data_IF_719913661169
#
_entry.id   IF_719913661169
#
_cell.length_a   1.000
_cell.length_b   1.000
_cell.length_c   1.000
_cell.angle_alpha   90.00
_cell.angle_beta   90.00
_cell.angle_gamma   90.00
#
_symmetry.space_group_name_H-M   'P 1'
#
loop_
_entity.id
_entity.type
_entity.pdbx_description
1 polymer ?
#
# COMPACT_ATOMS: atom_id res chain seq x y z
N UNK A 1 -15.90 -18.60 -13.87
CA UNK A 1 -15.87 -17.43 -13.79
C UNK A 1 -14.80 -16.95 -13.20
N UNK A 2 -14.54 -15.35 -13.39
CA UNK A 2 -13.86 -14.21 -13.13
C UNK A 2 -14.31 -13.23 -11.95
N UNK A 3 -12.98 -13.22 -11.49
CA UNK A 3 -13.31 -11.99 -10.10
C UNK A 3 -12.30 -10.21 -11.11
N UNK A 4 -12.76 -8.89 -10.96
CA UNK A 4 -12.25 -8.26 -11.26
C UNK A 4 -12.85 -7.09 -10.54
N UNK A 5 -11.58 -5.85 -10.15
CA UNK A 5 -11.85 -4.93 -9.18
C UNK A 5 -11.09 -3.66 -9.78
N UNK A 6 -11.70 -2.37 -9.72
CA UNK A 6 -11.11 -1.27 -10.19
C UNK A 6 -10.54 -0.36 -8.96
N UNK A 7 -9.19 -0.39 -8.71
CA UNK A 7 -8.67 0.50 -7.62
C UNK A 7 -7.92 1.47 -8.38
N UNK A 8 -7.47 2.71 -7.85
CA UNK A 8 -6.72 3.59 -8.61
C UNK A 8 -6.30 4.08 -9.69
N UNK A 9 -7.53 4.13 -10.29
CA UNK A 9 -8.18 3.93 -11.47
C UNK A 9 -6.54 2.92 -12.61
N UNK A 10 -7.11 2.10 -11.90
CA UNK A 10 -6.38 0.49 -12.69
C UNK A 10 -7.18 -0.61 -12.47
N UNK A 11 -7.32 -1.82 -13.90
CA UNK A 11 -8.10 -2.69 -13.35
C UNK A 11 -7.73 -3.88 -13.10
N UNK A 12 -7.52 -4.57 -11.99
CA UNK A 12 -7.12 -5.66 -11.31
C UNK A 12 -7.55 -6.88 -11.72
N UNK A 13 -7.38 -7.88 -12.13
CA UNK A 13 -7.77 -9.08 -12.93
C UNK A 13 -7.50 -9.27 -14.68
N UNK A 14 -8.48 -10.38 -14.86
CA UNK A 14 -9.23 -11.04 -14.40
C UNK A 14 -8.46 -12.24 -13.53
N UNK A 15 -9.19 -12.53 -12.85
CA UNK A 15 -8.42 -13.72 -11.90
C UNK A 15 -9.81 -14.82 -11.88
N UNK A 16 -9.15 -15.97 -11.69
CA UNK A 16 -10.22 -17.49 -11.80
C UNK A 16 -10.34 -17.10 -10.88
N UNK A 17 -12.42 -17.29 -10.62
CA UNK A 17 -12.98 -17.43 -9.52
C UNK A 17 -11.88 -18.31 -8.38
N UNK A 18 -12.17 -17.58 -6.83
CA UNK A 18 -12.09 -18.31 -5.75
C UNK A 18 -10.37 -17.69 -5.68
N UNK A 19 -9.65 -17.58 -6.25
CA UNK A 19 -8.31 -16.97 -5.80
C UNK A 19 -8.37 -15.88 -5.62
N UNK A 20 -9.03 -14.56 -5.80
CA UNK A 20 -8.92 -13.58 -5.54
C UNK A 20 -9.78 -13.36 -4.14
N UNK A 21 -9.40 -12.37 -3.13
CA UNK A 21 -10.69 -12.44 -2.21
C UNK A 21 -10.44 -10.63 -1.67
N UNK A 22 -11.34 -9.82 -1.71
CA UNK A 22 -11.43 -8.76 -2.04
C UNK A 22 -11.66 -8.30 -0.72
N UNK A 23 -10.21 -7.93 0.12
CA UNK A 23 -10.38 -7.55 1.83
C UNK A 23 -11.19 -6.38 2.00
N UNK A 24 -10.65 -5.38 1.82
CA UNK A 24 -11.57 -4.06 1.86
C UNK A 24 -13.16 -4.12 1.74
N UNK A 25 -13.63 -5.19 1.10
CA UNK A 25 -14.95 -5.20 0.73
C UNK A 25 -15.46 -6.63 1.74
N UNK A 26 -14.67 -7.27 2.53
CA UNK A 26 -15.18 -8.53 3.38
C UNK A 26 -16.33 -8.04 4.82
N UNK A 27 -16.64 -8.69 4.86
CA UNK A 27 -17.60 -8.16 6.33
C UNK A 27 -17.22 -8.80 7.35
N UNK A 28 -16.15 -8.87 7.22
CA UNK A 28 -15.12 -9.13 8.72
C UNK A 28 -14.40 -7.70 8.49
N UNK A 29 -14.09 -7.16 7.20
CA UNK A 29 -13.29 -5.87 7.56
C UNK A 29 -14.08 -5.12 8.05
N UNK A 30 -15.41 -5.13 7.49
CA UNK A 30 -16.69 -3.98 7.51
C UNK A 30 -16.03 -3.79 9.01
N UNK A 31 -16.63 -5.03 9.83
CA UNK A 31 -16.99 -4.71 10.98
C UNK A 31 -15.61 -4.50 12.36
N UNK A 32 -14.38 -4.38 11.57
CA UNK A 32 -13.22 -3.80 12.63
C UNK A 32 -12.59 -2.72 11.55
N UNK A 33 -12.97 -2.26 10.67
CA UNK A 33 -12.17 -0.70 10.14
C UNK A 33 -12.32 0.31 11.21
N UNK A 34 -13.49 0.55 11.90
CA UNK A 34 -13.49 1.54 12.83
C UNK A 34 -12.65 2.10 14.16
N UNK A 35 -11.91 0.72 13.79
CA UNK A 35 -10.56 0.53 15.06
C UNK A 35 -9.64 1.23 14.60
N UNK A 36 -9.39 1.87 13.96
CA UNK A 36 -8.11 2.19 12.82
C UNK A 36 -7.49 1.45 12.24
N UNK A 37 -7.95 0.33 11.56
CA UNK A 37 -7.19 -0.82 11.09
C UNK A 37 -7.81 -0.79 9.61
N UNK A 38 -6.13 -0.51 8.65
CA UNK A 38 -6.37 -0.35 7.03
C UNK A 38 -6.33 -1.36 6.79
N UNK A 39 -6.42 -2.34 5.78
CA UNK A 39 -5.84 -3.19 5.02
C UNK A 39 -5.39 -2.78 3.85
N UNK A 40 -5.16 -3.91 2.67
CA UNK A 40 -4.96 -4.04 1.67
C UNK A 40 -5.74 -4.20 0.87
N UNK A 41 -6.15 -3.96 -0.59
CA UNK A 41 -7.34 -4.24 -1.84
C UNK A 41 -7.75 -5.68 -1.72
N UNK A 42 -6.94 -6.31 -1.91
CA UNK A 42 -6.86 -7.79 -1.85
C UNK A 42 -5.88 -8.40 -1.45
N UNK A 43 -6.15 -9.84 -1.16
CA UNK A 43 -5.14 -11.07 -1.91
C UNK A 43 -5.68 -12.05 -2.79
N UNK A 44 -4.64 -12.06 -2.82
CA UNK A 44 -4.35 -13.29 -4.38
C UNK A 44 -3.60 -14.47 -4.11
N UNK A 45 -3.83 -15.61 -4.78
CA UNK A 45 -3.32 -16.82 -4.76
C UNK A 45 -2.34 -17.07 -6.11
N UNK A 46 -1.67 -17.48 -6.36
CA UNK A 46 -0.71 -17.42 -7.61
C UNK A 46 -1.38 -18.95 -8.37
N UNK A 47 -1.31 -19.05 -9.66
CA UNK A 47 -1.97 -20.42 -10.52
C UNK A 47 -1.41 -21.82 -9.54
N UNK A 48 -0.14 -21.59 -9.77
CA UNK A 48 0.31 -23.27 -8.15
C UNK A 48 -0.25 -22.86 -7.56
N UNK A 49 -0.69 -21.78 -6.30
CA UNK A 49 -1.45 -22.14 -4.98
C UNK A 49 -0.33 -21.75 -4.18
N UNK A 50 1.37 -22.08 -4.35
CA UNK A 50 2.38 -21.69 -3.74
C UNK A 50 2.84 -19.96 -2.99
N UNK A 51 1.91 -19.00 -3.94
CA UNK A 51 2.75 -18.07 -3.02
C UNK A 51 0.98 -17.15 -3.14
N UNK A 52 0.95 -16.41 -1.68
CA UNK A 52 -0.16 -15.57 -1.82
C UNK A 52 0.18 -14.07 -2.16
N UNK A 53 -0.25 -13.24 -2.70
CA UNK A 53 -0.39 -12.02 -2.88
C UNK A 53 -1.06 -10.87 -2.16
N UNK A 54 -0.89 -9.98 -1.62
CA UNK A 54 -1.41 -8.75 -0.59
C UNK A 54 -1.09 -7.54 -1.13
N UNK A 55 -2.46 -7.38 -2.36
CA UNK A 55 -2.05 -6.32 -3.33
C UNK A 55 -2.46 -5.00 -2.90
N UNK A 56 -1.88 -3.67 -2.37
CA UNK A 56 -1.94 -2.21 -2.58
C UNK A 56 -2.00 -1.75 -3.62
N UNK A 57 -2.91 -0.71 -3.68
CA UNK A 57 -2.72 0.08 -5.08
C UNK A 57 -2.82 1.84 -4.37
N UNK A 58 -2.16 2.24 -5.43
CA UNK A 58 -1.62 3.85 -5.41
C UNK A 58 -1.82 4.26 -6.85
N UNK A 59 -2.64 5.49 -6.91
CA UNK A 59 -2.82 6.33 -7.93
C UNK A 59 -1.25 6.79 -8.36
N UNK A 60 -0.50 7.74 -7.17
CA UNK A 60 0.66 8.05 -7.55
C UNK A 60 1.55 7.90 -5.55
N UNK A 61 2.18 8.79 -6.11
CA UNK A 61 3.64 8.31 -4.40
C UNK A 61 3.67 10.17 -3.99
N UNK A 62 4.34 10.18 -2.66
CA UNK A 62 4.66 11.17 -2.28
C UNK A 62 6.04 12.03 -3.23
N UNK A 63 5.86 13.04 -3.55
CA UNK A 63 6.56 14.18 -4.45
C UNK A 63 8.05 14.05 -3.49
N UNK A 64 9.15 13.43 -4.30
CA UNK A 64 10.30 13.67 -3.52
C UNK A 64 10.48 15.18 -4.09
N UNK A 65 10.74 16.14 -3.01
CA UNK A 65 10.72 17.57 -3.28
C UNK A 65 11.49 18.32 -4.46
N UNK A 66 10.42 18.84 -5.56
CA UNK A 66 10.97 19.04 -6.98
C UNK A 66 9.31 20.42 -7.07
N UNK A 67 9.51 21.88 -6.87
CA UNK A 67 8.62 22.43 -7.37
C UNK A 67 6.85 21.84 -7.27
N UNK A 68 6.29 22.30 -6.39
CA UNK A 68 4.82 23.02 -6.12
C UNK A 68 4.45 23.26 -7.37
N UNK A 69 3.76 22.95 -8.35
CA UNK A 69 2.42 23.17 -9.24
C UNK A 69 1.11 22.36 -9.05
N UNK A 70 0.16 23.17 -7.98
CA UNK A 70 -0.79 23.08 -7.75
C UNK A 70 -0.81 22.67 -6.17
N UNK A 71 -1.23 22.88 -5.34
CA UNK A 71 -1.62 22.81 -3.92
C UNK A 71 -3.11 22.54 -3.32
N UNK A 72 -3.90 21.94 -2.28
CA UNK A 72 -4.68 21.82 -2.69
C UNK A 72 -5.53 23.34 -1.94
N UNK A 73 -6.74 23.34 -1.96
CA UNK A 73 -6.99 24.75 -1.45
C UNK A 73 -7.59 25.05 0.02
N UNK A 74 -7.31 24.07 0.81
CA UNK A 74 -7.10 24.24 2.22
C UNK A 74 -6.33 24.59 2.59
N UNK A 75 -4.89 24.43 2.10
CA UNK A 75 -3.18 24.88 2.02
C UNK A 75 -2.95 26.42 1.44
N UNK A 76 -3.87 26.79 0.10
CA UNK A 76 -3.59 27.80 -0.32
C UNK A 76 -4.24 28.89 1.10
N UNK A 77 -4.85 28.88 1.73
CA UNK A 77 -5.29 29.95 2.92
C UNK A 77 -4.11 29.77 3.59
N UNK A 78 -3.72 28.92 4.19
CA UNK A 78 -2.50 29.06 4.97
C UNK A 78 -1.11 29.53 4.73
N UNK A 79 -1.10 29.36 3.25
CA UNK A 79 0.18 30.09 2.29
C UNK A 79 -0.54 31.51 2.25
N UNK A 80 -1.36 31.62 2.31
CA UNK A 80 -1.78 33.01 2.16
C UNK A 80 -1.71 34.15 3.04
N UNK A 81 -2.40 33.52 4.62
CA UNK A 81 -1.78 34.01 6.05
C UNK A 81 -0.39 33.65 6.26
N UNK A 82 0.86 32.94 5.48
CA UNK A 82 1.97 32.95 5.91
C UNK A 82 2.57 34.41 4.84
N UNK A 83 2.02 34.38 3.58
CA UNK A 83 2.65 35.62 2.73
C UNK A 83 2.30 36.95 3.21
N UNK A 84 1.15 37.21 4.40
CA UNK A 84 1.41 38.41 4.92
C UNK A 84 2.21 38.63 6.02
N UNK A 85 2.63 37.78 6.52
CA UNK A 85 3.27 37.93 7.34
C UNK A 85 5.12 38.50 6.93
N UNK A 86 5.43 38.28 5.45
CA UNK A 86 6.73 38.38 4.80
C UNK A 86 7.64 39.63 5.12
N UNK A 87 7.18 39.94 6.06
CA UNK A 87 8.55 41.55 6.62
C UNK A 87 9.54 40.82 7.16
N UNK A 88 10.43 40.27 7.58
CA UNK A 88 11.39 39.60 8.15
C UNK A 88 11.87 38.18 7.35
N UNK A 89 13.26 38.88 6.93
CA UNK A 89 14.10 38.03 6.62
C UNK A 89 14.74 36.68 7.38
N UNK A 90 14.43 36.60 8.53
CA UNK A 90 14.52 35.61 9.31
C UNK A 90 13.11 34.75 9.53
N UNK A 91 12.43 35.17 9.18
CA UNK A 91 10.84 34.43 9.10
C UNK A 91 10.79 33.73 7.78
N UNK A 92 11.37 34.24 6.72
CA UNK A 92 11.77 33.50 5.66
C UNK A 92 12.49 31.95 5.55
N UNK A 93 13.53 32.17 6.30
CA UNK A 93 14.68 30.82 6.69
C UNK A 93 13.59 29.97 7.60
N UNK A 94 12.87 30.57 8.73
CA UNK A 94 11.75 29.73 9.54
C UNK A 94 11.16 28.79 8.33
N UNK A 95 10.21 29.29 8.06
CA UNK A 95 9.15 29.43 7.27
C UNK A 95 10.08 28.01 6.27
N UNK A 96 11.15 28.28 5.21
CA UNK A 96 11.46 27.37 4.05
C UNK A 96 11.78 25.79 5.18
N UNK A 97 12.43 25.90 5.98
CA UNK A 97 12.71 24.85 7.71
C UNK A 97 11.71 23.85 7.50
N UNK A 98 10.44 24.77 7.67
CA UNK A 98 9.09 24.28 8.49
C UNK A 98 8.38 23.35 7.20
N UNK A 99 8.50 24.08 5.90
CA UNK A 99 7.95 23.26 4.78
C UNK A 99 8.53 22.40 4.75
N UNK A 100 10.05 22.04 4.68
CA UNK A 100 10.84 21.21 4.44
C UNK A 100 10.40 20.00 5.23
N UNK A 101 10.43 20.21 6.43
CA UNK A 101 10.33 19.46 7.49
C UNK A 101 8.53 18.28 7.37
N UNK A 102 7.99 19.74 7.01
CA UNK A 102 6.37 19.37 7.03
C UNK A 102 6.24 18.55 5.67
N UNK A 103 7.00 18.56 4.61
CA UNK A 103 7.33 17.50 3.58
C UNK A 103 7.53 16.33 3.37
N UNK A 104 8.58 16.26 4.71
CA UNK A 104 9.26 15.15 4.72
C UNK A 104 8.60 14.29 5.89
N UNK A 105 7.68 14.50 6.94
CA UNK A 105 6.31 13.95 7.56
C UNK A 105 5.31 13.33 6.31
N UNK A 106 5.02 14.01 5.55
CA UNK A 106 4.12 13.73 4.86
C UNK A 106 4.49 11.98 3.88
N UNK A 107 5.85 12.16 3.52
CA UNK A 107 6.58 11.60 3.42
C UNK A 107 6.89 10.25 3.72
N UNK A 108 6.92 10.02 5.28
CA UNK A 108 7.21 9.31 5.82
C UNK A 108 5.80 8.52 6.32
N UNK A 109 4.66 9.35 6.77
CA UNK A 109 3.11 9.56 6.67
C UNK A 109 2.98 8.02 5.90
N UNK A 110 2.86 8.60 4.70
CA UNK A 110 2.79 7.46 3.28
C UNK A 110 3.77 6.08 3.43
N UNK A 111 4.60 5.97 3.71
CA UNK A 111 5.40 4.63 4.18
C UNK A 111 5.40 3.99 5.56
N UNK A 112 4.73 4.44 6.30
CA UNK A 112 4.33 3.97 7.30
C UNK A 112 2.59 3.69 7.03
N UNK A 113 1.46 4.47 6.74
CA UNK A 113 0.80 3.64 5.99
C UNK A 113 0.44 2.21 5.17
N UNK A 114 1.15 2.98 4.22
CA UNK A 114 1.98 1.18 3.54
C UNK A 114 1.91 0.09 4.45
N UNK A 115 3.32 0.34 5.07
CA UNK A 115 3.66 -0.72 6.30
C UNK A 115 2.28 -1.04 6.87
N UNK A 116 1.23 -0.72 7.50
CA UNK A 116 0.09 -0.75 8.40
C UNK A 116 -0.67 -1.44 7.94
N UNK A 117 -0.81 -1.08 6.50
CA UNK A 117 -2.14 -2.00 5.71
C UNK A 117 -1.71 -3.63 5.44
N UNK A 118 -0.13 -3.54 4.85
CA UNK A 118 0.18 -4.92 5.09
C UNK A 118 0.41 -5.41 5.94
N UNK A 119 0.73 -4.65 7.22
CA UNK A 119 1.02 -5.76 8.63
C UNK A 119 -0.70 -6.43 9.10
N UNK A 120 -2.07 -5.29 9.21
CA UNK A 120 -2.76 -5.56 9.86
C UNK A 120 -3.93 -6.78 8.10
N UNK A 121 -3.30 -6.60 7.49
CA UNK A 121 -3.67 -7.78 6.06
C UNK A 121 -2.96 -8.78 6.60
N UNK A 122 -2.29 -8.95 6.74
CA UNK A 122 -1.47 -10.07 7.45
C UNK A 122 -2.54 -10.75 8.62
N UNK A 123 -2.38 -10.05 9.27
CA UNK A 123 -3.00 -10.77 10.89
C UNK A 123 -3.94 -10.76 10.43
N UNK A 124 -4.95 -10.16 9.72
CA UNK A 124 -6.34 -10.41 10.05
C UNK A 124 -6.77 -12.22 8.71
N UNK A 125 -5.94 -12.07 7.93
CA UNK A 125 -5.61 -13.45 6.89
C UNK A 125 -5.64 -14.54 8.20
N UNK A 126 -4.31 -14.18 8.88
CA UNK A 126 -4.00 -15.31 9.82
C UNK A 126 -5.51 -15.25 11.36
N UNK A 127 -6.14 -14.36 11.35
CA UNK A 127 -6.64 -14.43 12.41
C UNK A 127 -8.20 -15.17 11.96
N UNK A 128 -8.25 -15.00 10.85
CA UNK A 128 -9.37 -16.06 10.17
C UNK A 128 -8.59 -17.73 10.22
N UNK A 129 -7.77 -17.70 9.46
CA UNK A 129 -6.95 -19.03 9.63
C UNK A 129 -6.97 -19.67 11.31
N UNK A 130 -6.66 -18.74 12.33
CA UNK A 130 -6.51 -19.01 13.65
C UNK A 130 -8.00 -19.31 14.46
N UNK A 131 -9.24 -19.16 13.17
CA UNK A 131 -10.86 -19.05 13.93
C UNK A 131 -11.38 -17.97 14.83
N UNK A 132 -10.56 -17.06 14.48
CA UNK A 132 -10.40 -15.94 15.76
C UNK A 132 -12.16 -14.61 15.02
N UNK A 133 -12.04 -14.73 13.60
CA UNK A 133 -13.17 -14.46 13.05
C UNK A 133 -13.99 -15.61 11.97
N UNK A 134 -15.26 -15.29 11.57
CA UNK A 134 -15.55 -15.82 10.28
C UNK A 134 -14.91 -16.05 9.22
N UNK A 135 -15.14 -17.11 8.96
CA UNK A 135 -14.45 -17.62 7.42
C UNK A 135 -14.98 -17.00 6.13
N UNK A 136 -14.49 -16.32 6.03
CA UNK A 136 -15.22 -15.56 4.24
C UNK A 136 -14.21 -15.93 3.17
N UNK A 137 -13.27 -16.58 3.50
CA UNK A 137 -11.85 -17.12 2.79
C UNK A 137 -12.43 -18.29 1.28
N UNK A 138 -12.30 -17.87 0.43
CA UNK A 138 -12.67 -18.81 -0.53
C UNK A 138 -11.88 -20.29 -0.75
N UNK A 139 -12.88 -21.09 -1.39
CA UNK A 139 -12.44 -22.73 -1.24
C UNK A 139 -10.84 -22.54 -1.51
N UNK A 140 -9.99 -21.74 -2.41
CA UNK A 140 -8.74 -22.08 -2.83
C UNK A 140 -7.52 -21.71 -1.90
N UNK A 141 -8.38 -20.50 -0.79
CA UNK A 141 -7.55 -20.25 0.40
C UNK A 141 -7.30 -21.32 1.53
N UNK A 142 -8.97 -21.81 1.86
CA UNK A 142 -8.84 -22.77 2.78
C UNK A 142 -7.80 -24.20 2.29
N UNK A 143 -7.20 -24.45 1.10
CA UNK A 143 -6.65 -25.63 1.05
C UNK A 143 -4.83 -25.19 0.48
N UNK A 144 -4.49 -23.82 0.98
CA UNK A 144 -3.14 -23.72 1.10
C UNK A 144 -2.43 -24.33 2.68
N UNK A 145 -1.50 -25.08 2.06
CA UNK A 145 -0.40 -25.23 3.15
C UNK A 145 0.52 -24.01 3.12
N UNK A 146 0.00 -23.80 4.66
CA UNK A 146 0.63 -22.19 5.28
C UNK A 146 1.75 -22.76 5.39
N UNK A 147 2.38 -23.38 5.95
CA UNK A 147 4.28 -23.53 6.16
C UNK A 147 5.18 -23.23 4.88
N UNK A 148 4.65 -23.70 3.74
CA UNK A 148 5.39 -23.69 2.70
C UNK A 148 4.82 -22.92 1.81
N UNK A 149 4.11 -21.59 2.35
CA UNK A 149 3.31 -20.60 1.54
C UNK A 149 4.00 -19.71 1.45
N UNK A 150 4.60 -18.76 0.11
CA UNK A 150 5.26 -17.73 0.00
C UNK A 150 4.74 -16.47 -0.31
N UNK A 151 4.73 -15.71 0.73
CA UNK A 151 4.16 -14.36 1.13
C UNK A 151 4.50 -13.32 0.34
N UNK A 152 3.96 -12.54 -0.78
CA UNK A 152 4.43 -11.53 -1.46
C UNK A 152 3.91 -10.68 -1.22
N UNK A 153 4.25 -9.30 -0.50
CA UNK A 153 3.25 -7.80 -0.18
C UNK A 153 3.76 -7.06 -1.45
N UNK A 154 2.58 -7.01 -2.24
CA UNK A 154 3.06 -5.67 -3.16
C UNK A 154 2.14 -4.72 -2.92
N UNK A 155 2.76 -3.48 -3.75
CA UNK A 155 2.57 -2.37 -3.87
C UNK A 155 1.93 -2.04 -5.45
N UNK A 156 1.02 -1.95 -5.77
CA UNK A 156 1.31 -0.94 -7.79
C UNK A 156 0.49 0.40 -7.71
N UNK A 157 1.52 1.21 -8.30
CA UNK A 157 1.49 2.48 -8.13
C UNK A 157 1.65 2.77 -9.78
N UNK A 158 0.05 3.54 -10.00
CA UNK A 158 -0.04 3.66 -11.15
C UNK A 158 1.03 4.17 -12.21
N UNK A 159 1.08 5.64 -11.66
CA UNK A 159 2.68 6.20 -12.57
C UNK A 159 3.73 6.46 -11.94
N UNK A 160 4.26 5.55 -11.76
CA UNK A 160 5.57 5.55 -11.24
C UNK A 160 6.74 5.16 -12.04
N UNK A 161 7.62 5.81 -12.30
CA UNK A 161 9.40 5.49 -13.49
C UNK A 161 9.96 4.90 -12.61
N UNK A 162 10.58 3.65 -13.47
CA UNK A 162 10.92 2.81 -12.83
C UNK A 162 12.56 3.30 -11.39
N UNK A 163 12.92 4.35 -12.01
CA UNK A 163 14.09 5.31 -10.93
C UNK A 163 13.63 5.27 -9.64
N UNK A 164 12.14 6.03 -9.38
CA UNK A 164 11.72 6.29 -8.43
C UNK A 164 11.50 5.15 -7.97
N UNK A 165 10.73 4.06 -8.78
CA UNK A 165 10.12 2.64 -7.64
C UNK A 165 11.72 1.99 -7.07
N UNK A 166 12.71 2.30 -7.36
CA UNK A 166 14.39 1.80 -6.90
C UNK A 166 13.88 2.55 -5.01
N UNK A 167 13.94 3.61 -5.37
CA UNK A 167 13.60 4.61 -4.01
C UNK A 167 12.84 4.10 -2.53
N UNK A 168 11.97 3.77 -3.70
CA UNK A 168 10.44 3.30 -2.69
C UNK A 168 10.83 2.04 -2.36
N UNK A 169 11.22 0.89 -3.14
CA UNK A 169 11.69 -0.29 -3.04
C UNK A 169 12.43 -0.48 -1.49
N UNK A 170 13.60 0.22 -2.21
CA UNK A 170 14.92 0.87 -1.02
C UNK A 170 14.56 1.24 0.37
N UNK A 171 13.29 1.86 0.23
CA UNK A 171 12.72 2.68 1.89
C UNK A 171 11.82 1.56 2.38
N UNK A 172 10.99 1.01 1.71
CA UNK A 172 10.07 -0.09 1.98
C UNK A 172 10.76 -1.25 2.50
N UNK A 173 11.47 -1.39 2.43
CA UNK A 173 12.80 -2.81 2.55
C UNK A 173 13.05 -2.26 4.17
N UNK A 174 13.51 -1.15 4.06
CA UNK A 174 13.85 -0.88 5.34
C UNK A 174 12.64 -0.88 6.76
N UNK A 175 11.56 -0.14 6.44
CA UNK A 175 10.94 0.29 7.41
C UNK A 175 10.09 -1.17 7.57
N UNK A 176 10.22 -1.88 6.21
CA UNK A 176 9.21 -3.74 6.62
C UNK A 176 10.21 -4.68 7.03
N UNK A 177 11.21 -4.24 7.06
CA UNK A 177 12.87 -5.60 7.62
C UNK A 177 12.12 -5.84 9.26
N UNK A 178 11.43 -5.46 10.09
CA UNK A 178 10.87 -5.90 10.98
C UNK A 178 9.48 -6.91 10.79
N UNK A 179 9.14 -6.35 10.00
CA UNK A 179 7.96 -7.06 9.82
C UNK A 179 8.13 -8.80 8.99
N UNK A 180 9.24 -8.51 7.47
CA UNK A 180 9.79 -9.93 7.47
C UNK A 180 10.60 -10.67 8.33
N UNK A 181 11.11 -10.19 9.43
CA UNK A 181 11.92 -10.88 10.05
C UNK A 181 10.61 -11.45 10.82
N UNK A 182 9.89 -10.95 11.56
CA UNK A 182 8.66 -11.73 12.77
C UNK A 182 7.82 -12.90 11.42
N UNK A 183 7.85 -12.33 10.36
CA UNK A 183 6.88 -13.55 9.67
C UNK A 183 8.04 -14.18 9.04
N UNK A 184 9.02 -14.57 9.02
CA UNK A 184 10.32 -15.44 8.68
C UNK A 184 10.27 -15.29 6.61
N UNK A 185 10.11 -13.87 6.50
CA UNK A 185 9.72 -13.93 5.10
C UNK A 185 10.94 -13.80 3.82
N UNK A 186 10.88 -14.50 2.77
CA UNK A 186 11.88 -14.68 1.94
C UNK A 186 12.21 -13.23 1.55
N UNK A 187 13.61 -12.76 0.99
CA UNK A 187 14.51 -11.50 0.80
C UNK A 187 13.76 -10.74 -0.26
N UNK A 188 12.81 -11.19 -1.06
CA UNK A 188 11.61 -10.65 -2.29
C UNK A 188 10.86 -10.17 -1.55
N UNK A 189 10.32 -10.54 -0.73
CA UNK A 189 9.00 -10.43 0.05
C UNK A 189 8.28 -9.50 -0.65
N UNK A 190 8.55 -8.25 -0.95
CA UNK A 190 7.82 -6.83 -0.80
C UNK A 190 8.76 -6.24 -2.26
N UNK A 191 7.44 -5.84 -2.96
CA UNK A 191 7.54 -4.96 -4.28
C UNK A 191 6.89 -3.89 -4.65
N UNK A 192 7.49 -2.87 -5.01
CA UNK A 192 6.51 -1.52 -5.29
C UNK A 192 6.63 -1.74 -6.92
N UNK A 193 5.92 -1.70 -7.50
CA UNK A 193 5.47 -2.07 -8.43
C UNK A 193 4.38 -0.64 -10.00
N UNK A 194 4.96 -0.36 -10.80
CA UNK A 194 4.11 0.39 -11.53
C UNK A 194 3.12 -0.53 -12.87
N UNK A 195 2.52 0.05 -13.00
CA UNK A 195 1.06 -0.54 -14.06
C UNK A 195 1.56 -1.32 -14.70
N UNK A 196 3.04 -0.81 -15.53
CA UNK A 196 3.25 -1.63 -17.09
C UNK A 196 3.87 -3.03 -16.21
N UNK A 197 4.57 -2.91 -15.11
CA UNK A 197 5.00 -3.86 -14.45
C UNK A 197 4.28 -5.18 -13.40
N UNK A 198 3.16 -4.34 -13.47
CA UNK A 198 2.04 -5.26 -12.90
C UNK A 198 1.11 -6.02 -14.16
N UNK A 199 0.90 -5.40 -15.36
CA UNK A 199 0.06 -6.24 -16.72
C UNK A 199 1.14 -6.82 -17.07
N UNK A 200 2.39 -7.09 -17.03
CA UNK A 200 3.35 -8.33 -17.71
C UNK A 200 3.26 -9.11 -16.17
N UNK A 201 2.67 -9.32 -15.57
CA UNK A 201 2.51 -10.06 -14.29
C UNK A 201 1.14 -10.65 -14.25
N UNK A 202 0.11 -10.18 -14.70
CA UNK A 202 -0.91 -10.34 -15.16
C UNK A 202 -2.26 -10.20 -13.72
N UNK A 203 -1.76 -9.13 -12.86
CA UNK A 203 -2.01 -8.49 -11.49
C UNK A 203 -3.12 -7.05 -12.64
N UNK A 204 -3.12 -6.45 -13.25
CA UNK A 204 -3.09 -5.75 -13.76
C UNK A 204 -4.22 -5.99 -15.63
N UNK A 205 -5.09 -5.40 -16.00
CA UNK A 205 -5.28 -5.77 -17.43
C UNK A 205 -5.03 -4.73 -18.18
#
# INVERSE_FOLDING_TARGET
MTVSFVESDMTFGPYPDGRCFLLEQSDIYKNIKNNGIKTVEALLISNDSKKIFFIEAKSTVPQPQAKYHKLNPGIENIELLLDQLNQDQAHIQILKKARKELGSFKNESWYIEIKEKFLYSLNLLFSIYLNRHANELPDAFNKIETDKLEIRLIIVIKSCKADHLKHINSHLATILKPVAQAWNLGPSAFHAINEEMARSRNIVA
#
